data_IF_403982329710
#
_entry.id   IF_403982329710
#
_cell.length_a   1.000
_cell.length_b   1.000
_cell.length_c   1.000
_cell.angle_alpha   90.00
_cell.angle_beta   90.00
_cell.angle_gamma   90.00
#
_symmetry.space_group_name_H-M   'P 1'
#
loop_
_entity.id
_entity.type
_entity.pdbx_description
1 polymer ?
#
# COMPACT_ATOMS: atom_id res chain seq x y z
N UNK A 1 0.32 -14.96 17.30
CA UNK A 1 1.52 -14.59 17.20
C UNK A 1 2.65 -13.42 17.10
N UNK A 2 3.90 -12.48 17.39
CA UNK A 2 4.30 -11.98 16.68
C UNK A 2 5.80 -12.65 16.19
N UNK A 3 5.99 -12.27 14.98
CA UNK A 3 7.25 -12.76 14.26
C UNK A 3 8.38 -13.17 14.89
N UNK A 4 8.48 -11.96 16.26
CA UNK A 4 9.85 -12.05 17.02
C UNK A 4 9.92 -12.89 17.35
N UNK A 5 8.99 -13.57 18.11
CA UNK A 5 8.98 -14.25 19.60
C UNK A 5 9.03 -15.74 18.40
N UNK A 6 8.69 -16.01 17.20
CA UNK A 6 9.06 -17.37 16.56
C UNK A 6 10.37 -17.33 16.24
N UNK A 7 11.22 -16.38 16.33
CA UNK A 7 13.02 -16.52 15.71
C UNK A 7 13.41 -15.95 16.88
N UNK A 8 13.28 -15.89 17.77
CA UNK A 8 14.04 -15.92 19.44
C UNK A 8 13.37 -16.74 20.44
N UNK A 9 14.24 -17.10 21.65
CA UNK A 9 14.03 -17.21 22.75
C UNK A 9 13.49 -15.93 23.58
N UNK A 10 12.29 -16.31 24.28
CA UNK A 10 11.47 -15.50 24.75
C UNK A 10 11.73 -14.38 25.50
N UNK A 11 13.32 -13.95 25.80
CA UNK A 11 14.14 -13.46 26.78
C UNK A 11 15.17 -12.03 26.22
N UNK A 12 15.38 -12.32 24.68
CA UNK A 12 16.20 -11.66 23.50
C UNK A 12 14.79 -10.30 23.33
N UNK A 13 16.32 -8.70 23.80
CA UNK A 13 14.85 -7.55 23.64
C UNK A 13 15.90 -7.20 22.12
N UNK A 14 16.83 -7.57 21.56
CA UNK A 14 17.53 -7.29 19.94
C UNK A 14 18.73 -8.74 20.02
N UNK A 15 18.39 -8.70 18.51
CA UNK A 15 18.80 -10.11 17.82
C UNK A 15 18.95 -9.83 16.33
N UNK A 16 20.35 -10.02 16.45
CA UNK A 16 20.74 -10.39 14.84
C UNK A 16 20.09 -11.22 13.86
N UNK A 17 19.48 -10.65 12.67
CA UNK A 17 18.69 -11.06 11.43
C UNK A 17 18.89 -11.02 10.33
N UNK A 18 19.09 -11.85 9.17
CA UNK A 18 19.24 -12.54 8.37
C UNK A 18 18.20 -12.04 7.83
N UNK A 19 18.27 -11.18 6.29
CA UNK A 19 16.80 -11.12 5.38
C UNK A 19 16.96 -11.13 3.94
N UNK A 20 15.63 -11.08 3.69
CA UNK A 20 15.93 -11.41 2.01
C UNK A 20 14.42 -10.93 1.48
N UNK A 21 14.10 -10.22 0.72
CA UNK A 21 13.03 -10.20 -0.36
C UNK A 21 12.54 -11.57 -0.50
N UNK A 22 10.97 -11.78 -0.40
CA UNK A 22 10.40 -12.64 -1.24
C UNK A 22 9.22 -12.59 -1.92
N UNK A 23 8.33 -12.92 -2.75
CA UNK A 23 7.38 -12.74 -3.02
C UNK A 23 6.45 -12.79 -1.83
N UNK A 24 5.35 -12.01 -2.14
CA UNK A 24 4.04 -12.22 -0.64
C UNK A 24 2.88 -13.07 -1.44
N UNK A 25 2.42 -14.02 -0.63
CA UNK A 25 1.40 -15.26 -1.00
C UNK A 25 -0.01 -14.51 -0.24
N UNK A 26 -0.69 -13.76 -1.02
CA UNK A 26 -2.22 -13.53 -0.38
C UNK A 26 -3.35 -13.99 -0.66
N UNK A 27 -4.53 -13.81 -0.14
CA UNK A 27 -5.65 -14.35 -0.76
C UNK A 27 -6.75 -13.00 -0.91
N UNK A 28 -7.72 -12.95 -1.94
CA UNK A 28 -8.60 -12.13 -1.84
C UNK A 28 -8.36 -10.91 -2.83
N UNK A 29 -7.50 -10.96 -3.79
CA UNK A 29 -7.18 -9.78 -5.00
C UNK A 29 -6.82 -9.19 -4.19
N UNK A 30 -6.37 -7.95 -5.55
CA UNK A 30 -6.06 -5.96 -4.38
C UNK A 30 -7.48 -5.53 -4.09
N UNK A 31 -6.89 -4.92 -3.33
CA UNK A 31 -8.12 -4.14 -2.70
C UNK A 31 -7.60 -2.64 -2.40
N UNK A 32 -8.80 -1.95 -2.72
CA UNK A 32 -8.59 -0.38 -2.68
C UNK A 32 -9.76 0.18 -1.65
N UNK A 33 -8.83 0.68 -0.40
CA UNK A 33 -9.48 1.55 0.28
C UNK A 33 -9.72 3.02 0.02
N UNK A 34 -11.16 3.15 -0.43
CA UNK A 34 -11.00 4.99 -1.01
C UNK A 34 -11.80 5.76 0.46
N UNK A 35 -10.97 7.21 0.28
CA UNK A 35 -11.50 8.55 1.27
C UNK A 35 -11.27 9.37 0.66
N UNK A 36 -12.15 10.21 1.34
CA UNK A 36 -12.25 11.62 0.76
C UNK A 36 -13.46 12.36 0.70
N UNK A 37 -13.68 13.10 0.53
CA UNK A 37 -14.52 14.07 -0.08
C UNK A 37 -14.53 14.51 -1.71
N UNK A 38 -15.60 15.34 -2.23
CA UNK A 38 -15.94 15.74 -3.73
C UNK A 38 -14.78 16.35 -4.41
N UNK A 39 -13.92 17.31 -3.40
CA UNK A 39 -12.77 17.96 -3.81
C UNK A 39 -11.51 17.12 -3.84
N UNK A 40 -11.38 16.31 -2.84
CA UNK A 40 -10.19 15.48 -2.56
C UNK A 40 -10.51 14.28 -2.22
N UNK A 41 -9.80 13.41 -3.14
CA UNK A 41 -9.59 12.14 -2.93
C UNK A 41 -8.46 11.37 -2.51
N UNK A 42 -8.71 9.97 -1.93
CA UNK A 42 -7.51 8.71 -1.30
C UNK A 42 -7.79 7.47 -1.68
N UNK A 43 -7.05 7.00 -2.22
CA UNK A 43 -7.05 5.74 -2.41
C UNK A 43 -5.81 4.43 -2.00
N UNK A 44 -5.63 4.19 -1.11
CA UNK A 44 -4.80 3.02 -0.09
C UNK A 44 -5.13 1.62 -1.33
N UNK A 45 -3.78 1.25 -1.64
CA UNK A 45 -3.75 0.39 -2.24
C UNK A 45 -3.40 -0.97 -1.44
N UNK A 46 -4.32 -2.04 -1.41
CA UNK A 46 -4.15 -2.89 -0.26
C UNK A 46 -3.50 -4.69 -1.50
N UNK A 47 -3.02 -5.30 -0.62
CA UNK A 47 -3.39 -6.95 -1.07
C UNK A 47 -2.47 -7.18 -2.22
N UNK A 48 -1.42 -6.10 -2.71
CA UNK A 48 -0.93 -6.35 -4.26
C UNK A 48 -0.14 -7.86 -4.29
N UNK A 49 0.59 -8.57 -3.07
CA UNK A 49 1.15 -9.77 -2.86
C UNK A 49 2.35 -9.69 -4.24
N UNK A 50 2.56 -10.84 -4.48
CA UNK A 50 3.65 -11.18 -5.44
C UNK A 50 4.61 -9.61 -6.33
N UNK A 51 3.28 -9.12 -7.16
CA UNK A 51 3.28 -8.16 -7.94
C UNK A 51 4.75 -6.94 -7.64
N UNK A 52 5.17 -6.57 -6.42
CA UNK A 52 5.97 -6.18 -5.62
C UNK A 52 5.44 -4.79 -5.39
N UNK A 53 5.97 -3.61 -5.20
CA UNK A 53 6.07 -2.28 -5.20
C UNK A 53 4.84 -1.65 -6.09
N UNK A 54 3.89 -0.92 -5.33
CA UNK A 54 3.25 0.12 -6.20
C UNK A 54 3.79 0.88 -6.62
N UNK A 55 4.01 1.36 -7.81
CA UNK A 55 4.57 2.65 -8.65
C UNK A 55 3.61 4.11 -9.18
N UNK A 56 2.75 3.73 -9.23
CA UNK A 56 1.49 4.70 -10.28
C UNK A 56 0.47 4.15 -9.44
N UNK A 57 -0.49 5.17 -9.67
CA UNK A 57 -1.89 4.43 -9.83
C UNK A 57 -2.93 5.89 -10.48
N UNK A 58 -3.55 5.51 -11.18
CA UNK A 58 -4.83 6.17 -12.41
C UNK A 58 -5.68 6.17 -11.54
N UNK A 59 -6.48 7.47 -11.89
CA UNK A 59 -8.60 7.21 -11.78
C UNK A 59 -8.89 7.51 -12.99
N UNK A 60 -9.75 6.86 -13.44
CA UNK A 60 -11.03 7.55 -14.55
C UNK A 60 -12.03 7.80 -13.70
N UNK A 61 -12.87 8.62 -14.17
CA UNK A 61 -14.12 9.36 -14.05
C UNK A 61 -15.29 9.04 -14.76
N UNK A 62 -15.97 9.60 -14.87
CA UNK A 62 -17.10 9.61 -16.01
C UNK A 62 -16.91 10.26 -17.73
N UNK A 63 -15.71 10.44 -17.39
CA UNK A 63 -14.89 11.00 -18.84
C UNK A 63 -13.81 10.02 -18.71
N UNK A 64 -13.53 9.24 -20.16
CA UNK A 64 -12.66 8.19 -20.28
C UNK A 64 -11.45 8.81 -20.19
N UNK A 65 -10.66 9.92 -19.47
CA UNK A 65 -9.73 10.43 -19.02
C UNK A 65 -8.95 9.68 -17.46
N UNK A 66 -8.09 8.24 -18.18
CA UNK A 66 -7.19 8.47 -16.48
C UNK A 66 -5.75 9.27 -15.88
N UNK A 67 -6.32 10.03 -14.85
CA UNK A 67 -5.68 10.96 -14.45
C UNK A 67 -4.94 10.59 -13.47
N UNK A 68 -3.55 10.67 -13.41
CA UNK A 68 -2.54 10.26 -12.04
C UNK A 68 -2.56 10.66 -11.00
N UNK A 69 -2.94 10.05 -10.00
CA UNK A 69 -2.83 10.51 -8.21
C UNK A 69 -1.62 10.59 -7.66
N UNK A 70 -1.28 11.43 -6.62
CA UNK A 70 -0.03 11.57 -6.35
C UNK A 70 0.78 10.98 -5.36
N UNK A 71 1.52 10.03 -5.27
CA UNK A 71 1.56 9.66 -3.55
C UNK A 71 1.71 10.73 -2.61
N UNK A 72 0.90 10.22 -1.05
CA UNK A 72 0.85 10.63 0.51
C UNK A 72 1.50 9.83 0.73
N UNK A 73 1.82 9.78 2.45
CA UNK A 73 2.59 8.89 3.15
C UNK A 73 1.93 7.22 3.23
N UNK A 74 3.06 6.46 2.87
CA UNK A 74 2.70 5.24 3.20
C UNK A 74 2.35 4.29 1.79
N UNK A 75 1.00 4.34 1.80
CA UNK A 75 0.52 3.52 -0.01
C UNK A 75 -1.04 3.99 -0.05
N UNK A 76 -1.06 5.48 0.28
CA UNK A 76 -1.97 5.97 0.28
C UNK A 76 -1.64 7.00 -1.01
N UNK A 77 -2.60 7.38 -2.08
CA UNK A 77 -2.11 8.16 -3.22
C UNK A 77 -3.57 9.01 -3.21
N UNK A 78 -3.32 10.15 -3.83
CA UNK A 78 -4.58 11.27 -3.60
C UNK A 78 -4.57 11.66 -4.81
N UNK A 79 -5.81 12.70 -5.12
CA UNK A 79 -6.03 13.72 -6.15
C UNK A 79 -6.79 14.62 -5.87
N UNK A 80 -6.96 15.66 -6.27
CA UNK A 80 -8.06 16.81 -6.27
C UNK A 80 -6.97 17.81 -4.38
N UNK A 81 -7.48 19.13 -4.05
CA UNK A 81 -7.06 19.52 -3.23
C UNK A 81 -6.22 20.69 -4.09
N UNK A 82 -5.92 21.14 -4.97
CA UNK A 82 -5.56 22.05 -5.28
C UNK A 82 -3.93 22.11 -6.12
N UNK A 83 -4.23 20.82 -6.91
CA UNK A 83 -3.45 21.22 -8.24
C UNK A 83 -4.09 20.67 -9.76
N UNK A 84 -4.81 20.89 -10.36
CA UNK A 84 -5.58 21.05 -11.57
C UNK A 84 -4.40 22.25 -12.59
#
# INVERSE_FOLDING_TARGET
MSIFVTITQSKAGIIPAKFCRVPCVKRGGVRFELKGNPNWITATVLNVAGAGDVTTVRIEGHTSDWRPMLPNWGQVWQIGGGNF
#
